data_IF_115587889796
#
_entry.id   IF_115587889796
#
_cell.length_a   1.000
_cell.length_b   1.000
_cell.length_c   1.000
_cell.angle_alpha   90.00
_cell.angle_beta   90.00
_cell.angle_gamma   90.00
#
_symmetry.space_group_name_H-M   'P 1'
#
loop_
_entity.id
_entity.type
_entity.pdbx_description
1 polymer ?
#
# COMPACT_ATOMS: atom_id res chain seq x y z
N UNK A 1 0.04 -55.78 -18.05
CA UNK A 1 -0.47 -56.42 -18.59
C UNK A 1 -1.68 -56.98 -18.08
N UNK A 2 -3.06 -56.83 -18.64
CA UNK A 2 -4.28 -57.11 -18.23
C UNK A 2 -5.22 -56.02 -18.29
N UNK A 3 -5.73 -55.69 -19.65
CA UNK A 3 -6.72 -54.89 -20.33
C UNK A 3 -7.78 -55.69 -19.74
N UNK A 4 -9.21 -54.82 -20.06
CA UNK A 4 -10.45 -55.43 -20.98
C UNK A 4 -11.77 -55.67 -19.16
N UNK A 5 -12.66 -55.00 -18.78
CA UNK A 5 -13.55 -54.72 -20.00
C UNK A 5 -14.83 -53.75 -19.35
N UNK A 6 -14.93 -52.79 -19.85
CA UNK A 6 -16.52 -52.31 -20.44
C UNK A 6 -17.66 -52.55 -19.47
N UNK A 7 -18.34 -51.15 -19.02
CA UNK A 7 -19.90 -50.89 -19.25
C UNK A 7 -20.22 -49.49 -19.14
N UNK A 8 -21.51 -49.61 -20.12
CA UNK A 8 -21.85 -48.62 -21.38
C UNK A 8 -22.86 -47.75 -19.79
N UNK A 9 -22.91 -46.20 -19.98
CA UNK A 9 -23.91 -45.42 -19.38
C UNK A 9 -23.98 -44.17 -19.70
N UNK A 10 -25.56 -44.62 -20.95
CA UNK A 10 -26.06 -43.35 -21.55
C UNK A 10 -27.09 -42.78 -20.39
N UNK A 11 -26.83 -41.60 -20.07
CA UNK A 11 -27.64 -40.74 -19.26
C UNK A 11 -27.72 -39.16 -19.93
N UNK A 12 -28.97 -38.92 -20.54
CA UNK A 12 -28.95 -37.91 -20.59
C UNK A 12 -29.25 -36.56 -19.47
N UNK A 13 -28.67 -35.30 -19.46
CA UNK A 13 -28.69 -34.40 -18.57
C UNK A 13 -28.81 -33.02 -19.07
N UNK A 14 -29.95 -32.08 -19.26
CA UNK A 14 -29.85 -31.00 -19.93
C UNK A 14 -29.35 -30.05 -19.43
N UNK A 15 -28.39 -29.20 -20.18
CA UNK A 15 -27.53 -28.08 -20.07
C UNK A 15 -28.73 -27.49 -20.05
N UNK A 16 -28.72 -26.51 -18.82
CA UNK A 16 -29.76 -25.30 -18.05
C UNK A 16 -29.21 -24.09 -18.73
N UNK A 17 -29.88 -22.91 -19.15
CA UNK A 17 -29.12 -22.19 -19.88
C UNK A 17 -28.13 -20.98 -18.99
N UNK A 18 -27.28 -20.94 -20.00
CA UNK A 18 -26.83 -19.18 -20.00
C UNK A 18 -27.58 -18.61 -20.44
N UNK A 19 -27.91 -17.51 -19.38
CA UNK A 19 -28.61 -15.93 -19.61
C UNK A 19 -27.43 -15.11 -19.21
N UNK A 20 -27.40 -14.16 -20.04
CA UNK A 20 -26.89 -12.86 -19.99
C UNK A 20 -25.74 -12.54 -19.43
N UNK A 21 -24.18 -11.93 -19.80
CA UNK A 21 -23.10 -11.20 -19.53
C UNK A 21 -24.09 -9.71 -19.65
N UNK A 22 -24.08 -9.12 -18.66
CA UNK A 22 -24.50 -7.69 -18.24
C UNK A 22 -22.63 -7.10 -18.72
N UNK A 23 -22.38 -6.23 -19.58
CA UNK A 23 -21.72 -5.50 -19.64
C UNK A 23 -22.17 -4.09 -18.98
N UNK A 24 -21.21 -4.09 -17.97
CA UNK A 24 -21.21 -2.04 -17.43
C UNK A 24 -20.48 -1.32 -18.10
N UNK A 25 -21.53 -0.56 -18.75
CA UNK A 25 -21.13 0.68 -19.87
C UNK A 25 -20.12 2.07 -18.84
N UNK A 26 -19.49 2.32 -18.96
CA UNK A 26 -18.74 3.06 -18.00
C UNK A 26 -19.24 4.65 -18.48
N UNK A 27 -20.36 4.97 -18.43
CA UNK A 27 -21.25 5.90 -18.87
C UNK A 27 -22.29 6.76 -17.23
N UNK A 28 -22.27 5.93 -16.42
CA UNK A 28 -23.09 6.46 -15.24
C UNK A 28 -22.38 7.27 -14.11
N UNK A 29 -21.99 8.25 -14.55
CA UNK A 29 -21.90 9.63 -13.66
C UNK A 29 -22.57 10.59 -13.85
N UNK A 30 -23.92 10.16 -12.87
CA UNK A 30 -24.72 10.90 -12.63
C UNK A 30 -25.54 10.73 -11.53
N UNK A 31 -25.23 11.84 -10.35
CA UNK A 31 -25.86 11.89 -9.25
C UNK A 31 -26.89 11.62 -9.16
N UNK A 32 -27.08 10.15 -8.17
CA UNK A 32 -28.68 9.14 -8.32
C UNK A 32 -28.85 9.22 -7.00
N UNK A 33 -29.85 10.09 -6.20
CA UNK A 33 -29.84 9.37 -4.52
C UNK A 33 -30.55 7.72 -4.72
N UNK A 34 -29.93 7.02 -3.61
CA UNK A 34 -30.47 5.06 -3.75
C UNK A 34 -31.48 5.50 -2.53
N UNK A 35 -33.20 5.49 -2.82
CA UNK A 35 -33.63 5.21 -1.17
C UNK A 35 -33.22 3.79 -0.71
N UNK A 36 -32.67 4.25 0.96
CA UNK A 36 -32.43 3.36 1.71
C UNK A 36 -33.63 3.07 2.39
N UNK A 37 -34.25 2.10 2.44
CA UNK A 37 -35.97 1.53 3.07
C UNK A 37 -34.92 0.63 4.43
N UNK A 38 -35.68 1.56 5.31
CA UNK A 38 -35.33 0.88 7.05
C UNK A 38 -35.74 0.01 7.72
N UNK A 39 -34.91 -1.15 8.24
CA UNK A 39 -35.92 -2.69 8.42
C UNK A 39 -34.53 -2.51 9.93
N UNK A 40 -34.98 -2.83 11.19
CA UNK A 40 -34.03 -2.02 11.98
C UNK A 40 -33.49 -3.13 12.97
N UNK A 41 -32.35 -2.44 13.97
CA UNK A 41 -32.52 -2.71 15.07
C UNK A 41 -31.80 -2.05 15.87
N UNK A 42 -31.81 -1.39 16.70
CA UNK A 42 -31.04 -0.20 17.98
C UNK A 42 -29.64 -1.14 18.17
N UNK A 43 -29.04 0.53 17.52
CA UNK A 43 -27.96 0.03 17.86
C UNK A 43 -27.08 1.90 17.01
N UNK A 44 -26.70 2.75 17.97
CA UNK A 44 -26.35 3.68 17.16
C UNK A 44 -26.01 4.02 15.85
N UNK A 45 -27.38 4.92 15.38
CA UNK A 45 -27.23 5.55 13.87
C UNK A 45 -26.15 6.31 13.71
N UNK A 46 -24.81 6.13 13.81
CA UNK A 46 -23.98 7.05 13.26
C UNK A 46 -24.01 7.12 11.71
N UNK A 47 -24.39 7.78 11.61
CA UNK A 47 -24.68 8.52 9.88
C UNK A 47 -23.60 7.96 9.19
N UNK A 48 -23.42 6.65 8.45
CA UNK A 48 -22.33 6.47 8.03
C UNK A 48 -21.65 7.22 6.86
N UNK A 49 -20.83 7.89 7.66
CA UNK A 49 -20.04 9.13 6.59
C UNK A 49 -19.66 8.23 5.39
N UNK A 50 -20.12 8.55 3.83
CA UNK A 50 -19.51 8.16 2.85
C UNK A 50 -18.52 8.94 2.52
N UNK A 51 -17.46 7.76 2.65
CA UNK A 51 -15.96 8.08 2.61
C UNK A 51 -15.83 8.01 0.65
N UNK A 52 -15.18 8.84 0.15
CA UNK A 52 -15.01 8.38 -0.93
C UNK A 52 -14.10 7.36 -1.02
N UNK A 53 -13.57 6.58 -2.36
CA UNK A 53 -12.90 5.24 -2.63
C UNK A 53 -11.67 5.27 -2.01
N UNK A 54 -11.05 6.13 -2.59
CA UNK A 54 -9.55 6.30 -2.21
C UNK A 54 -9.45 6.56 -0.62
N UNK A 55 -10.25 6.86 0.44
CA UNK A 55 -10.36 7.00 1.81
C UNK A 55 -10.38 5.49 2.59
N UNK A 56 -11.09 5.13 1.78
CA UNK A 56 -11.53 3.90 2.50
C UNK A 56 -10.35 2.77 2.08
N UNK A 57 -9.55 3.08 0.75
CA UNK A 57 -8.62 2.04 0.62
C UNK A 57 -7.39 2.06 1.39
N UNK A 58 -7.25 3.66 1.86
CA UNK A 58 -6.19 3.74 2.68
C UNK A 58 -6.58 3.48 4.49
N UNK A 59 -8.13 3.35 4.64
CA UNK A 59 -8.49 2.78 6.11
C UNK A 59 -7.95 1.67 6.11
N UNK A 60 -8.31 0.51 5.23
CA UNK A 60 -8.19 -0.65 5.33
C UNK A 60 -6.85 -1.00 5.58
N UNK A 61 -5.74 -0.19 4.92
CA UNK A 61 -4.19 -0.53 4.97
C UNK A 61 -3.99 0.17 6.21
N UNK A 62 -4.35 0.95 6.72
CA UNK A 62 -4.09 1.52 8.09
C UNK A 62 -4.71 0.93 9.32
N UNK A 63 -5.50 -0.16 9.06
CA UNK A 63 -5.62 -1.61 9.73
C UNK A 63 -4.09 -2.23 10.44
N UNK A 64 -3.27 -1.96 9.73
CA UNK A 64 -1.59 -2.51 9.89
C UNK A 64 -1.12 -1.62 10.52
N UNK A 65 -0.29 -1.27 11.72
CA UNK A 65 -0.08 -0.37 12.68
C UNK A 65 0.90 0.45 11.61
N UNK A 66 1.88 -0.21 10.69
CA UNK A 66 2.69 0.01 9.96
C UNK A 66 2.17 0.88 8.61
N UNK A 67 1.20 1.13 8.13
CA UNK A 67 0.44 2.02 7.68
C UNK A 67 -0.05 3.08 8.31
N UNK A 68 -0.46 3.08 9.30
CA UNK A 68 -0.57 3.84 10.23
C UNK A 68 0.20 4.98 11.36
N UNK A 69 1.56 4.23 11.17
CA UNK A 69 3.40 5.26 11.24
C UNK A 69 3.75 5.53 10.15
N UNK A 70 3.48 4.85 8.59
CA UNK A 70 3.98 5.42 7.96
C UNK A 70 3.17 6.79 7.48
N UNK A 71 1.87 6.96 8.01
CA UNK A 71 1.17 8.20 7.50
C UNK A 71 1.91 9.18 8.42
N UNK A 72 1.72 8.53 9.86
CA UNK A 72 2.61 9.58 10.88
C UNK A 72 3.97 10.34 10.35
N UNK A 73 4.97 9.67 9.70
CA UNK A 73 6.10 9.71 9.06
C UNK A 73 5.99 10.89 8.21
N UNK A 74 5.25 10.57 7.22
CA UNK A 74 4.71 11.35 6.47
C UNK A 74 4.27 12.71 6.24
N UNK A 75 3.96 13.29 7.84
CA UNK A 75 3.83 14.46 8.65
C UNK A 75 4.20 15.16 9.92
N UNK A 76 5.30 16.22 9.57
CA UNK A 76 5.73 16.55 10.76
C UNK A 76 5.02 16.96 11.77
N UNK A 77 3.63 17.90 11.48
CA UNK A 77 2.74 17.90 12.67
C UNK A 77 2.60 16.56 13.24
N UNK A 78 2.04 16.03 12.93
CA UNK A 78 1.38 14.20 13.03
C UNK A 78 2.79 13.63 13.68
N UNK A 79 3.73 13.71 13.63
CA UNK A 79 4.81 13.28 13.90
C UNK A 79 5.29 13.69 15.32
N UNK A 80 5.50 15.05 15.30
CA UNK A 80 5.36 16.34 17.01
C UNK A 80 4.40 15.54 17.91
N UNK A 81 3.23 15.49 16.84
CA UNK A 81 1.77 15.37 17.90
C UNK A 81 1.05 13.93 18.40
N UNK A 82 1.81 13.05 17.85
CA UNK A 82 1.45 11.49 17.43
C UNK A 82 2.53 10.69 18.40
N UNK A 83 3.63 11.24 17.88
CA UNK A 83 5.23 10.23 18.19
C UNK A 83 4.70 9.09 17.74
N UNK A 84 4.75 7.33 17.76
CA UNK A 84 4.57 6.38 17.54
C UNK A 84 3.15 5.71 18.10
N UNK A 85 2.21 6.79 17.84
CA UNK A 85 0.91 6.70 18.49
C UNK A 85 -0.18 5.82 16.97
N UNK A 86 -0.36 4.25 16.44
CA UNK A 86 -0.76 4.21 15.45
C UNK A 86 -2.52 4.28 15.56
N UNK A 87 -3.21 4.53 16.90
CA UNK A 87 -4.31 5.10 16.85
C UNK A 87 -4.82 6.04 16.86
N UNK A 88 -3.89 7.09 17.28
CA UNK A 88 -3.73 8.94 17.18
C UNK A 88 -3.94 9.09 15.50
N UNK A 89 -3.33 8.20 14.80
CA UNK A 89 -3.01 8.16 13.30
C UNK A 89 -4.16 7.59 12.75
N UNK A 90 -4.78 6.92 12.76
CA UNK A 90 -6.23 6.02 12.77
C UNK A 90 -7.10 7.20 12.85
N UNK A 91 -7.60 7.51 14.16
CA UNK A 91 -8.40 8.53 14.41
C UNK A 91 -8.49 9.79 13.66
N UNK A 92 -7.36 10.13 13.25
CA UNK A 92 -7.13 11.66 12.42
C UNK A 92 -7.21 11.32 11.16
N UNK A 93 -6.81 10.21 10.65
CA UNK A 93 -7.20 9.62 9.37
C UNK A 93 -8.92 9.98 9.18
N UNK A 94 -9.31 9.41 10.05
CA UNK A 94 -10.53 9.41 9.79
C UNK A 94 -11.40 10.32 9.59
N UNK A 95 -11.16 11.51 10.95
CA UNK A 95 -11.94 12.52 11.53
C UNK A 95 -11.68 13.50 10.84
N UNK A 96 -10.27 13.84 10.04
CA UNK A 96 -9.49 14.92 9.26
C UNK A 96 -8.60 14.45 7.92
N UNK A 97 -8.22 13.49 8.08
CA UNK A 97 -7.27 13.09 7.15
C UNK A 97 -7.26 13.01 5.71
N UNK A 98 -8.97 12.56 5.39
CA UNK A 98 -9.29 11.99 4.50
C UNK A 98 -10.12 13.46 3.54
N UNK A 99 -10.53 14.31 4.47
CA UNK A 99 -10.74 15.73 4.41
C UNK A 99 -10.16 16.42 3.47
N UNK A 100 -8.82 16.49 4.33
CA UNK A 100 -7.46 16.91 3.82
C UNK A 100 -6.87 16.50 2.71
N UNK A 101 -7.17 15.55 2.03
CA UNK A 101 -6.41 14.83 1.23
C UNK A 101 -4.67 14.06 1.23
N UNK A 102 -4.92 14.14 2.49
CA UNK A 102 -3.95 13.45 2.98
C UNK A 102 -3.85 11.97 2.28
N UNK A 103 -2.13 11.93 1.91
CA UNK A 103 -1.91 10.25 1.63
C UNK A 103 -0.78 10.05 2.43
N UNK A 104 -0.21 8.92 2.18
CA UNK A 104 0.87 8.24 2.51
C UNK A 104 2.07 8.62 1.60
N UNK A 105 2.98 9.47 1.86
CA UNK A 105 4.22 9.89 0.86
C UNK A 105 5.63 9.38 1.72
N UNK A 106 5.32 9.35 3.22
CA UNK A 106 7.11 8.26 3.35
C UNK A 106 7.08 6.79 3.14
N UNK A 107 8.41 6.43 2.83
CA UNK A 107 9.00 4.76 2.59
C UNK A 107 9.94 4.76 3.00
N UNK A 108 9.52 3.52 3.89
CA UNK A 108 10.91 3.03 4.81
C UNK A 108 12.07 2.52 4.12
N UNK A 109 11.93 1.49 2.84
CA UNK A 109 13.15 1.39 1.87
C UNK A 109 13.28 2.27 1.24
N UNK A 110 12.64 3.40 0.90
CA UNK A 110 13.50 4.04 -0.01
C UNK A 110 14.42 4.89 1.11
N UNK A 111 13.62 5.14 1.90
CA UNK A 111 14.19 5.78 3.41
C UNK A 111 15.42 5.58 3.50
N UNK A 112 16.13 3.76 3.90
CA UNK A 112 17.10 2.72 4.12
C UNK A 112 18.10 3.25 2.81
N UNK A 113 17.42 3.09 1.37
CA UNK A 113 18.66 3.31 0.13
C UNK A 113 19.26 4.31 0.12
N UNK A 114 18.76 5.66 0.57
CA UNK A 114 19.89 6.48 0.74
C UNK A 114 20.58 6.87 1.94
N UNK A 115 21.21 5.74 2.95
CA UNK A 115 22.21 5.83 3.73
C UNK A 115 22.71 4.94 3.65
N UNK A 116 23.70 4.86 3.54
CA UNK A 116 24.70 3.37 4.07
C UNK A 116 24.66 2.89 5.23
N UNK A 117 24.72 3.94 6.12
CA UNK A 117 24.33 2.70 7.66
C UNK A 117 23.02 2.76 8.15
N UNK A 118 22.59 2.51 7.61
CA UNK A 118 21.32 2.29 7.42
C UNK A 118 21.03 1.29 6.58
N UNK A 119 21.59 1.20 5.70
CA UNK A 119 21.96 -0.26 4.79
C UNK A 119 22.10 -1.30 5.70
N UNK A 120 23.63 -0.96 6.16
CA UNK A 120 24.04 -1.57 7.38
C UNK A 120 23.60 -2.24 8.49
N UNK A 121 22.64 -1.31 9.07
CA UNK A 121 21.80 -1.56 10.38
C UNK A 121 20.73 -2.03 10.94
N UNK A 122 20.05 -1.78 9.31
CA UNK A 122 17.87 -2.17 9.11
C UNK A 122 18.15 -3.00 8.17
N UNK A 123 18.92 -2.71 6.66
CA UNK A 123 18.41 -3.75 5.79
C UNK A 123 16.84 -3.47 5.30
N UNK A 124 16.61 -4.89 5.10
CA UNK A 124 14.95 -4.51 4.37
C UNK A 124 13.96 -4.94 5.57
N UNK A 125 14.15 -4.27 6.33
CA UNK A 125 12.93 -4.07 7.26
C UNK A 125 12.31 -2.69 7.52
N UNK A 126 10.85 -2.77 6.96
CA UNK A 126 10.16 -1.39 6.75
C UNK A 126 9.74 -0.85 8.17
N UNK A 127 9.27 -1.63 9.26
CA UNK A 127 9.20 -1.47 10.16
C UNK A 127 10.47 -0.89 11.48
N UNK A 128 11.35 -1.37 11.10
CA UNK A 128 12.66 -0.78 11.80
C UNK A 128 13.34 0.53 11.26
N UNK A 129 13.22 0.62 9.81
CA UNK A 129 13.25 1.89 9.05
C UNK A 129 12.13 3.08 9.62
N UNK A 130 10.81 3.08 9.75
CA UNK A 130 10.25 3.96 9.94
C UNK A 130 10.24 3.88 11.65
N UNK A 131 10.56 3.01 12.27
CA UNK A 131 11.22 3.34 13.82
C UNK A 131 12.73 4.44 14.06
N UNK A 132 13.52 3.41 13.38
CA UNK A 132 14.60 4.71 13.33
C UNK A 132 14.07 6.19 12.52
N UNK A 133 13.13 6.33 11.92
CA UNK A 133 12.65 7.33 11.20
C UNK A 133 12.05 8.35 12.25
N UNK A 134 11.14 7.58 13.07
CA UNK A 134 10.16 8.73 13.94
C UNK A 134 11.24 9.20 14.87
N UNK A 135 12.03 7.75 15.58
CA UNK A 135 12.63 8.19 16.93
C UNK A 135 13.83 8.96 16.51
N UNK A 136 14.80 9.62 15.70
CA UNK A 136 16.06 10.19 15.53
C UNK A 136 15.96 10.51 13.82
N UNK A 137 15.34 10.12 12.53
CA UNK A 137 15.83 10.25 11.42
C UNK A 137 15.67 11.58 11.13
N UNK A 138 13.92 11.74 11.27
CA UNK A 138 13.39 13.68 11.13
C UNK A 138 14.45 14.69 12.18
N UNK A 139 14.81 13.88 13.20
CA UNK A 139 15.63 14.99 14.22
C UNK A 139 17.13 14.99 13.82
N UNK A 140 17.77 13.97 13.00
CA UNK A 140 18.93 14.47 12.24
C UNK A 140 18.99 14.73 11.14
N UNK A 141 17.76 15.53 10.58
CA UNK A 141 17.62 16.13 9.20
C UNK A 141 17.41 15.20 7.82
N UNK A 142 17.61 13.51 8.35
CA UNK A 142 17.03 12.97 7.44
C UNK A 142 15.68 12.45 6.77
N UNK A 143 16.09 12.46 5.14
CA UNK A 143 14.54 11.62 4.72
C UNK A 143 14.75 10.87 3.36
N UNK A 144 13.35 10.42 3.10
CA UNK A 144 13.06 9.23 1.81
C UNK A 144 13.71 10.18 1.15
N UNK A 145 13.95 11.55 0.69
CA UNK A 145 14.33 12.31 -0.52
C UNK A 145 15.44 12.11 -1.04
N UNK A 146 16.32 11.25 -0.14
CA UNK A 146 18.18 11.11 -0.55
C UNK A 146 18.03 10.01 -1.88
N UNK A 147 17.37 8.92 -1.28
CA UNK A 147 17.58 8.25 -2.64
C UNK A 147 16.75 8.50 -3.81
N UNK A 148 17.83 8.47 -4.89
CA UNK A 148 17.08 9.07 -6.32
C UNK A 148 17.34 7.49 -6.95
N UNK A 149 15.99 7.17 -6.82
CA UNK A 149 16.26 5.75 -7.41
C UNK A 149 15.63 5.81 -9.46
N UNK A 150 15.10 6.71 -9.22
CA UNK A 150 15.43 7.12 -11.42
C UNK A 150 16.65 7.21 -11.92
N UNK A 151 17.46 8.06 -10.98
CA UNK A 151 18.78 8.36 -11.73
C UNK A 151 19.45 6.64 -11.17
N UNK A 152 19.06 6.33 -9.98
CA UNK A 152 19.73 4.51 -10.30
C UNK A 152 19.13 3.57 -11.34
N UNK A 153 18.04 3.65 -11.62
CA UNK A 153 17.34 2.88 -12.53
C UNK A 153 18.03 3.08 -13.99
N UNK A 154 18.71 4.51 -14.24
CA UNK A 154 18.64 4.84 -15.48
C UNK A 154 20.38 4.87 -15.56
N UNK A 155 21.09 4.61 -14.71
CA UNK A 155 22.46 4.14 -14.33
C UNK A 155 22.69 2.49 -14.60
N UNK A 156 21.72 1.78 -14.29
CA UNK A 156 21.64 0.53 -14.74
C UNK A 156 20.67 0.01 -15.73
N UNK A 157 20.87 -0.25 -16.96
CA UNK A 157 19.89 -1.08 -18.02
C UNK A 157 19.10 -2.29 -17.28
N UNK A 158 20.12 -2.96 -16.94
CA UNK A 158 19.57 -4.00 -15.92
C UNK A 158 18.45 -4.26 -15.52
N UNK A 159 18.27 -3.29 -14.08
CA UNK A 159 17.91 -2.75 -13.06
C UNK A 159 16.30 -2.14 -14.11
N UNK A 160 16.87 -0.87 -14.77
CA UNK A 160 15.75 -0.47 -15.70
C UNK A 160 14.99 -1.41 -16.82
N UNK A 161 15.64 -2.25 -17.25
CA UNK A 161 14.66 -2.92 -18.04
C UNK A 161 13.76 -4.10 -16.86
N UNK A 162 14.00 -4.46 -15.96
CA UNK A 162 13.77 -5.46 -14.75
C UNK A 162 12.56 -4.56 -13.81
N UNK A 163 12.92 -3.80 -13.46
CA UNK A 163 12.15 -2.86 -12.31
C UNK A 163 11.42 -1.24 -12.82
N UNK A 164 11.75 -1.03 -14.18
CA UNK A 164 11.50 0.58 -14.82
C UNK A 164 11.68 1.41 -14.09
N UNK A 165 10.82 2.27 -13.65
CA UNK A 165 10.74 3.44 -12.32
C UNK A 165 9.98 2.80 -11.38
N UNK A 166 10.08 1.79 -11.21
CA UNK A 166 9.28 1.13 -9.52
C UNK A 166 10.25 1.61 -8.23
N UNK A 167 10.70 3.01 -7.71
CA UNK A 167 11.07 3.55 -6.91
C UNK A 167 11.62 2.58 -5.60
N UNK A 168 10.39 2.26 -5.30
CA UNK A 168 10.60 0.84 -4.09
C UNK A 168 11.09 -0.56 -4.69
N UNK A 169 10.95 -1.14 -5.54
CA UNK A 169 11.80 -2.00 -5.89
C UNK A 169 13.17 -2.07 -6.03
N UNK A 170 13.36 -0.60 -6.68
CA UNK A 170 14.84 -0.22 -7.21
C UNK A 170 15.50 0.11 -5.86
N UNK A 171 14.79 1.16 -4.46
CA UNK A 171 15.09 0.67 -3.09
C UNK A 171 15.47 -0.88 -2.74
N UNK A 172 14.89 -1.19 -3.02
CA UNK A 172 15.13 -3.23 -2.24
C UNK A 172 16.00 -3.87 -2.87
N UNK A 173 16.35 -3.38 -4.27
CA UNK A 173 17.96 -3.77 -5.16
C UNK A 173 18.80 -3.16 -4.51
N UNK A 174 18.73 -1.61 -4.08
CA UNK A 174 20.33 -1.07 -3.45
C UNK A 174 20.64 -2.08 -2.38
N UNK A 175 19.31 -2.23 -1.04
CA UNK A 175 19.56 -2.32 -0.35
C UNK A 175 20.05 -4.01 0.05
N UNK A 176 19.09 -4.55 -0.80
CA UNK A 176 20.11 -5.88 -0.81
C UNK A 176 21.06 -6.41 -1.76
N UNK A 177 21.18 -5.92 -2.63
CA UNK A 177 22.51 -5.98 -3.71
C UNK A 177 23.30 -4.94 -3.72
N UNK A 178 22.72 -3.92 -4.37
CA UNK A 178 23.82 -2.80 -5.23
C UNK A 178 24.78 -2.22 -3.97
N UNK A 179 24.00 -1.64 -3.02
CA UNK A 179 25.54 -1.44 -2.22
C UNK A 179 26.57 -2.26 -1.49
N UNK A 180 26.52 -3.34 -1.63
CA UNK A 180 27.53 -4.97 -1.63
C UNK A 180 28.37 -4.88 -3.25
N UNK A 181 27.63 -4.30 -3.84
CA UNK A 181 27.88 -4.70 -5.71
C UNK A 181 29.02 -2.96 -6.18
N UNK A 182 28.65 -2.16 -5.00
CA UNK A 182 29.07 -0.97 -5.06
C UNK A 182 28.64 -0.22 -6.10
N UNK A 183 27.65 -0.31 -6.22
CA UNK A 183 26.51 0.26 -7.43
C UNK A 183 26.61 2.00 -6.57
N UNK A 184 26.76 2.54 -7.46
CA UNK A 184 26.49 4.27 -7.37
C UNK A 184 24.98 4.40 -6.63
N UNK A 185 24.46 5.25 -6.10
CA UNK A 185 23.55 6.16 -5.59
C UNK A 185 22.77 5.38 -4.09
N UNK A 186 23.53 3.79 -4.10
CA UNK A 186 23.28 3.74 -2.75
C UNK A 186 23.69 4.16 -1.70
N UNK A 187 22.90 4.47 -0.60
CA UNK A 187 23.71 5.06 0.87
C UNK A 187 24.07 6.50 0.93
#
# INVERSE_FOLDING_TARGET
MNILKIIFALLIGLSFGVSASTQVDASDLTVGKVPVTSSGTSGSIVAQRYLPRRCRDIMDDMKDDTYALLYIASYSDLAKAFGRNPDRARRHFEEYGCDEGRSITFDGWIYVAGYSDLIRAIGLDERKALDHFLLHGAREGRSNAKFNASAYANRYNDLKAKFGNNSRKLAQHCIRYGFRERREFCG
#
